data_IF_252669899597
#
_entry.id   IF_252669899597
#
_cell.length_a   1.000
_cell.length_b   1.000
_cell.length_c   1.000
_cell.angle_alpha   90.00
_cell.angle_beta   90.00
_cell.angle_gamma   90.00
#
_symmetry.space_group_name_H-M   'P 1'
#
loop_
_entity.id
_entity.type
_entity.pdbx_description
1 polymer ?
#
# COMPACT_ATOMS: atom_id res chain seq x y z
N UNK A 1 75.51 17.70 26.04
CA UNK A 1 74.06 17.98 26.48
C UNK A 1 73.30 17.41 24.88
N UNK A 2 72.59 15.81 25.20
CA UNK A 2 72.05 15.17 24.26
C UNK A 2 70.43 15.98 23.93
N UNK A 3 70.32 16.20 22.82
CA UNK A 3 69.11 16.66 22.36
C UNK A 3 67.74 15.43 21.40
N UNK A 4 67.68 15.27 22.47
CA UNK A 4 66.20 14.07 21.93
C UNK A 4 65.73 15.00 21.01
N UNK A 5 65.62 13.82 19.29
CA UNK A 5 65.04 14.58 18.46
C UNK A 5 63.85 13.78 19.05
N UNK A 6 62.76 13.86 19.41
CA UNK A 6 61.56 13.68 19.49
C UNK A 6 60.90 13.30 17.82
N UNK A 7 60.57 12.25 17.78
CA UNK A 7 59.82 11.60 15.95
C UNK A 7 58.95 12.75 16.14
N UNK A 8 58.82 13.12 14.42
CA UNK A 8 57.31 13.55 14.56
C UNK A 8 55.99 13.00 14.30
N UNK A 9 56.72 11.33 13.74
CA UNK A 9 55.10 10.81 14.40
C UNK A 9 54.36 10.90 15.78
N UNK A 10 55.43 10.96 17.31
CA UNK A 10 54.61 11.01 18.35
C UNK A 10 53.87 12.33 18.03
N UNK A 11 54.65 13.62 18.08
CA UNK A 11 54.12 14.90 17.49
C UNK A 11 52.36 14.74 16.76
N UNK A 12 52.47 14.05 15.76
CA UNK A 12 51.16 14.04 15.44
C UNK A 12 49.82 13.06 16.01
N UNK A 13 51.00 12.16 16.78
CA UNK A 13 49.57 11.07 17.60
C UNK A 13 49.21 11.85 18.89
N UNK A 14 50.02 12.81 19.42
CA UNK A 14 49.54 13.91 20.83
C UNK A 14 48.57 14.41 20.05
N UNK A 15 49.03 15.91 19.02
CA UNK A 15 47.90 16.65 18.55
C UNK A 15 46.49 15.55 18.72
N UNK A 16 46.31 14.39 17.86
CA UNK A 16 45.48 13.74 17.35
C UNK A 16 44.48 13.31 18.87
N UNK A 17 45.08 13.31 20.04
CA UNK A 17 44.40 12.86 20.98
C UNK A 17 44.42 14.03 21.86
N UNK A 18 44.70 15.21 21.58
CA UNK A 18 44.36 16.26 22.79
C UNK A 18 43.61 17.21 21.63
N UNK A 19 43.42 17.23 20.13
CA UNK A 19 42.12 17.65 19.28
C UNK A 19 41.59 16.73 19.19
N UNK A 20 40.41 16.25 20.11
CA UNK A 20 39.30 15.06 19.07
C UNK A 20 38.50 15.85 18.16
N UNK A 21 38.58 14.93 17.18
CA UNK A 21 37.71 15.52 16.10
C UNK A 21 36.64 16.27 16.40
N UNK A 22 36.19 17.00 15.83
CA UNK A 22 34.68 17.89 15.95
C UNK A 22 33.87 16.73 16.06
N UNK A 23 33.29 16.55 17.51
CA UNK A 23 31.73 15.55 17.75
C UNK A 23 31.16 15.91 16.49
N UNK A 24 31.10 15.09 15.81
CA UNK A 24 29.93 14.97 14.48
C UNK A 24 28.49 15.34 15.26
N UNK A 25 28.61 16.63 15.53
CA UNK A 25 27.48 17.35 15.72
C UNK A 25 26.34 16.33 15.06
N UNK A 26 25.26 15.74 16.23
CA UNK A 26 23.91 14.84 16.11
C UNK A 26 22.94 16.15 15.69
N UNK A 27 23.10 16.55 14.69
CA UNK A 27 21.84 16.96 13.52
C UNK A 27 20.78 15.70 13.07
N UNK A 28 19.88 15.94 13.95
CA UNK A 28 18.71 14.98 14.06
C UNK A 28 18.02 15.78 12.83
N UNK A 29 18.38 15.24 11.87
CA UNK A 29 17.53 15.18 10.11
C UNK A 29 16.65 14.82 10.57
N UNK A 30 15.68 15.58 10.31
CA UNK A 30 13.68 15.73 10.51
C UNK A 30 13.56 16.08 8.52
N UNK A 31 13.15 14.27 9.33
CA UNK A 31 12.28 13.85 8.20
C UNK A 31 10.88 13.90 7.67
N UNK A 32 10.29 14.72 6.63
CA UNK A 32 9.02 14.74 7.07
C UNK A 32 8.03 13.80 5.79
N UNK A 33 7.61 12.56 6.26
CA UNK A 33 7.03 11.67 5.74
C UNK A 33 5.36 12.17 5.46
N UNK A 34 4.90 11.35 4.20
CA UNK A 34 3.28 11.66 3.66
C UNK A 34 2.74 11.12 4.24
N UNK A 35 1.89 11.26 5.34
CA UNK A 35 1.54 10.39 5.96
C UNK A 35 -0.26 10.24 5.52
N UNK A 36 -0.20 10.98 4.69
CA UNK A 36 -1.58 12.03 4.11
C UNK A 36 -2.03 10.55 3.47
N UNK A 37 -1.26 9.92 2.61
CA UNK A 37 -1.74 9.01 1.32
C UNK A 37 -1.95 7.49 2.29
N UNK A 38 -0.93 7.39 3.29
CA UNK A 38 -0.97 6.35 4.30
C UNK A 38 -2.39 6.17 5.11
N UNK A 39 -2.51 7.05 5.35
CA UNK A 39 -4.08 7.30 5.89
C UNK A 39 -5.19 7.00 5.17
N UNK A 40 -5.46 7.70 4.05
CA UNK A 40 -5.94 7.37 2.67
C UNK A 40 -6.51 6.00 2.52
N UNK A 41 -5.43 5.16 2.18
CA UNK A 41 -5.28 3.86 2.16
C UNK A 41 -5.95 2.97 3.32
N UNK A 42 -5.34 3.29 4.33
CA UNK A 42 -5.99 2.49 5.94
C UNK A 42 -7.52 2.78 6.08
N UNK A 43 -7.75 3.77 5.67
CA UNK A 43 -9.43 4.42 5.76
C UNK A 43 -10.21 3.80 4.51
N UNK A 44 -9.46 3.57 3.39
CA UNK A 44 -10.15 2.74 2.34
C UNK A 44 -9.97 1.09 2.66
N UNK A 45 -8.79 0.95 2.97
CA UNK A 45 -9.69 -0.61 3.88
C UNK A 45 -9.98 -0.84 4.74
N UNK A 46 -10.40 -0.13 5.60
CA UNK A 46 -11.85 -0.33 6.74
C UNK A 46 -12.83 -0.04 6.20
N UNK A 47 -13.28 0.83 5.48
CA UNK A 47 -14.55 1.30 4.86
C UNK A 47 -14.99 -0.13 4.20
N UNK A 48 -13.92 -0.37 2.95
CA UNK A 48 -14.32 -1.89 2.41
C UNK A 48 -14.39 -2.89 2.56
N UNK A 49 -13.25 -3.15 3.97
CA UNK A 49 -13.86 -4.11 4.72
C UNK A 49 -14.67 -4.43 5.86
N UNK A 50 -15.46 -2.82 5.60
CA UNK A 50 -16.90 -3.47 6.24
C UNK A 50 -18.02 -3.61 5.42
N UNK A 51 -17.91 -3.25 3.85
CA UNK A 51 -18.48 -3.48 3.01
C UNK A 51 -18.45 -5.11 2.64
N UNK A 52 -17.36 -5.63 2.67
CA UNK A 52 -16.92 -6.92 2.40
C UNK A 52 -17.62 -8.24 3.29
N UNK A 53 -17.59 -7.48 4.34
CA UNK A 53 -18.16 -8.06 5.63
C UNK A 53 -19.60 -8.60 5.91
N UNK A 54 -20.04 -7.28 5.55
CA UNK A 54 -21.60 -6.93 5.23
C UNK A 54 -21.99 -8.05 4.16
N UNK A 55 -21.39 -8.52 2.89
CA UNK A 55 -21.76 -9.19 1.58
C UNK A 55 -21.38 -10.35 2.07
N UNK A 56 -20.46 -10.90 2.84
CA UNK A 56 -19.95 -12.18 3.49
C UNK A 56 -21.69 -12.52 4.25
N UNK A 57 -22.10 -11.84 5.24
CA UNK A 57 -23.01 -12.22 5.90
C UNK A 57 -24.15 -11.76 4.97
N UNK A 58 -24.75 -11.45 4.15
CA UNK A 58 -25.38 -11.51 2.89
C UNK A 58 -25.68 -12.67 2.57
N UNK A 59 -24.43 -13.13 1.66
CA UNK A 59 -24.13 -14.29 0.99
C UNK A 59 -24.13 -15.68 1.68
N UNK A 60 -23.79 -15.66 3.01
CA UNK A 60 -24.07 -16.74 4.35
C UNK A 60 -25.54 -16.44 4.31
N UNK A 61 -26.35 -15.80 4.20
CA UNK A 61 -27.94 -15.84 4.30
C UNK A 61 -28.67 -16.50 3.41
N UNK A 62 -28.35 -16.01 2.19
CA UNK A 62 -28.54 -16.67 1.35
C UNK A 62 -28.64 -17.98 1.01
N UNK A 63 -27.44 -18.70 1.41
CA UNK A 63 -26.87 -20.22 1.33
C UNK A 63 -27.92 -20.37 2.64
N UNK A 64 -28.10 -20.01 3.47
CA UNK A 64 -29.32 -20.28 4.57
C UNK A 64 -30.57 -20.69 3.48
N UNK A 65 -31.07 -19.89 3.48
CA UNK A 65 -32.44 -19.26 2.81
C UNK A 65 -32.84 -19.07 1.23
N UNK A 66 -33.08 -19.87 0.25
CA UNK A 66 -32.93 -18.92 -1.13
C UNK A 66 -34.22 -18.15 -1.48
N UNK A 67 -34.92 -17.43 -0.28
CA UNK A 67 -35.48 -16.43 -0.21
C UNK A 67 -35.23 -15.43 -0.48
N UNK A 68 -33.47 -15.17 0.53
CA UNK A 68 -32.76 -14.04 0.26
C UNK A 68 -31.65 -13.53 -1.34
N UNK A 69 -32.98 -14.33 -2.16
CA UNK A 69 -31.89 -14.05 -3.45
C UNK A 69 -32.92 -13.04 -4.16
N UNK A 70 -34.62 -12.80 -3.58
CA UNK A 70 -35.15 -11.62 -3.71
C UNK A 70 -35.46 -12.22 -5.46
N UNK A 71 -35.59 -12.95 -6.04
CA UNK A 71 -35.68 -13.28 -7.36
C UNK A 71 -34.58 -12.24 -9.10
N UNK A 72 -33.47 -11.96 -8.08
CA UNK A 72 -33.04 -10.75 -8.41
C UNK A 72 -31.93 -11.22 -9.70
N UNK A 73 -31.65 -11.06 -10.78
CA UNK A 73 -30.74 -12.20 -11.65
C UNK A 73 -29.10 -11.42 -10.97
N UNK A 74 -28.71 -10.31 -10.45
CA UNK A 74 -27.87 -9.69 -10.22
C UNK A 74 -27.59 -9.71 -8.33
N UNK A 75 -28.45 -10.15 -7.96
CA UNK A 75 -28.53 -10.06 -6.44
C UNK A 75 -28.60 -11.41 -5.79
N UNK A 76 -27.82 -12.72 -6.80
CA UNK A 76 -28.25 -14.38 -6.53
C UNK A 76 -26.71 -14.43 -6.22
N UNK A 77 -26.64 -15.66 -4.87
CA UNK A 77 -25.58 -15.82 -4.58
C UNK A 77 -24.12 -16.33 -5.72
N UNK A 78 -24.79 -17.08 -6.72
CA UNK A 78 -23.63 -16.74 -8.10
C UNK A 78 -22.72 -15.86 -8.17
N UNK A 79 -23.53 -14.22 -8.24
CA UNK A 79 -23.00 -13.23 -8.52
C UNK A 79 -22.21 -12.41 -7.53
N UNK A 80 -22.73 -12.47 -6.10
CA UNK A 80 -22.73 -11.62 -5.36
C UNK A 80 -20.86 -12.54 -4.28
N UNK A 81 -20.97 -14.09 -4.31
CA UNK A 81 -19.76 -14.48 -4.17
C UNK A 81 -18.85 -14.22 -4.56
N UNK A 82 -18.10 -13.55 -6.06
CA UNK A 82 -17.08 -13.33 -6.40
C UNK A 82 -16.68 -11.91 -6.09
N UNK A 83 -17.73 -11.16 -6.00
CA UNK A 83 -17.94 -9.46 -5.94
C UNK A 83 -17.35 -9.48 -3.97
N UNK A 84 -17.87 -10.71 -2.95
CA UNK A 84 -17.39 -10.62 -1.64
C UNK A 84 -15.85 -10.71 -1.80
N UNK A 85 -15.72 -12.04 -2.43
CA UNK A 85 -13.92 -12.39 -2.82
C UNK A 85 -13.31 -11.32 -2.95
N UNK A 86 -13.67 -10.89 -4.31
CA UNK A 86 -12.72 -9.53 -4.69
C UNK A 86 -12.88 -8.37 -3.97
N UNK A 87 -13.81 -7.70 -3.05
CA UNK A 87 -13.86 -6.76 -2.14
C UNK A 87 -12.92 -6.89 -1.01
N UNK A 88 -12.73 -8.42 -0.21
CA UNK A 88 -11.92 -8.81 0.27
C UNK A 88 -10.75 -9.07 0.14
N UNK A 89 -10.30 -9.66 -1.09
CA UNK A 89 -8.65 -9.46 -1.58
C UNK A 89 -7.96 -7.95 -1.87
N UNK A 90 -8.99 -7.89 -2.68
CA UNK A 90 -8.22 -6.21 -3.75
C UNK A 90 -8.83 -5.21 -3.05
N UNK A 91 -10.09 -5.19 -2.51
CA UNK A 91 -10.74 -3.32 -1.86
C UNK A 91 -9.91 -3.53 -0.37
N UNK A 92 -10.55 -4.57 0.23
CA UNK A 92 -9.70 -4.98 1.83
C UNK A 92 -8.27 -4.61 1.73
N UNK A 93 -7.62 -5.83 1.68
CA UNK A 93 -6.54 -6.32 2.07
C UNK A 93 -5.53 -5.99 0.97
N UNK A 94 -6.07 -5.56 0.08
CA UNK A 94 -4.92 -4.81 -1.28
C UNK A 94 -4.83 -2.93 -1.15
N UNK A 95 -5.87 -2.21 -0.26
CA UNK A 95 -5.65 -1.39 0.58
C UNK A 95 -4.68 -1.26 1.67
N UNK A 96 -5.20 -2.10 2.59
CA UNK A 96 -4.08 -1.92 3.47
C UNK A 96 -2.89 -2.23 3.20
N UNK A 97 -2.31 -3.52 2.45
CA UNK A 97 -1.09 -3.58 1.58
C UNK A 97 -0.39 -2.60 1.49
N UNK A 98 -0.76 -1.75 0.65
CA UNK A 98 -0.51 -0.18 0.19
C UNK A 98 -0.08 0.76 1.01
N UNK A 99 -0.85 0.60 1.79
CA UNK A 99 -1.06 1.43 2.95
C UNK A 99 0.35 1.09 3.61
N UNK A 100 0.50 -0.38 4.01
CA UNK A 100 1.69 -0.91 4.61
C UNK A 100 3.26 -0.24 3.90
N UNK A 101 2.89 -0.41 2.83
CA UNK A 101 4.04 -0.74 1.48
C UNK A 101 4.55 1.11 1.45
N UNK A 102 3.65 2.24 1.63
CA UNK A 102 3.68 3.42 1.48
C UNK A 102 4.38 3.83 2.97
N UNK A 103 3.78 3.13 3.95
CA UNK A 103 4.17 3.43 5.40
C UNK A 103 5.70 3.17 5.30
N UNK A 104 6.37 1.89 5.47
CA UNK A 104 6.93 1.35 5.43
C UNK A 104 8.20 1.28 4.56
N UNK A 105 7.79 1.65 3.38
CA UNK A 105 8.97 2.17 2.76
C UNK A 105 9.44 3.61 2.80
N UNK A 106 8.92 5.16 3.35
CA UNK A 106 9.57 6.10 3.58
C UNK A 106 10.05 5.89 4.71
N UNK A 107 9.86 5.19 6.22
CA UNK A 107 10.37 4.77 6.96
C UNK A 107 11.85 4.28 7.01
N UNK A 108 12.08 2.84 5.96
CA UNK A 108 13.24 2.51 5.71
C UNK A 108 14.20 3.29 4.78
N UNK A 109 13.33 3.63 3.99
CA UNK A 109 14.89 4.66 3.24
C UNK A 109 14.68 6.02 3.88
N UNK A 110 14.80 6.28 4.75
CA UNK A 110 14.46 7.89 5.13
C UNK A 110 13.96 8.94 4.27
N UNK A 111 13.05 8.47 3.54
CA UNK A 111 12.99 9.87 2.01
C UNK A 111 11.31 9.57 1.87
N UNK A 112 11.14 11.11 1.34
CA UNK A 112 9.75 11.15 1.22
C UNK A 112 9.21 10.81 -0.04
N UNK A 113 8.42 10.09 -0.70
CA UNK A 113 8.05 10.26 -1.88
C UNK A 113 8.41 10.51 -2.84
N UNK A 114 8.82 10.77 -4.17
CA UNK A 114 9.29 11.54 -4.97
C UNK A 114 7.75 12.34 -5.68
N UNK A 115 6.76 11.62 -5.56
CA UNK A 115 5.88 12.63 -6.15
C UNK A 115 4.44 12.12 -5.42
N UNK A 116 3.72 13.49 -4.53
CA UNK A 116 2.78 13.44 -3.49
C UNK A 116 1.50 13.36 -4.71
N UNK A 117 1.73 13.82 -6.32
CA UNK A 117 0.75 13.58 -7.33
C UNK A 117 0.49 12.28 -7.77
N UNK A 118 1.42 11.46 -7.88
CA UNK A 118 1.38 10.17 -8.34
C UNK A 118 1.05 9.28 -7.25
N UNK A 119 1.19 9.61 -6.19
CA UNK A 119 0.72 8.63 -5.09
C UNK A 119 -0.75 9.02 -4.86
N UNK A 120 -1.46 10.10 -4.82
CA UNK A 120 -2.76 10.46 -5.41
C UNK A 120 -3.51 9.78 -6.74
N UNK A 121 -2.88 9.43 -7.78
CA UNK A 121 -3.13 9.32 -8.69
C UNK A 121 -2.96 7.76 -9.02
N UNK A 122 -2.56 6.76 -8.14
CA UNK A 122 -2.59 5.20 -7.38
C UNK A 122 -3.58 5.03 -6.87
N UNK A 123 -3.64 5.89 -5.92
CA UNK A 123 -4.57 5.71 -4.81
C UNK A 123 -6.22 5.65 -5.66
N UNK A 124 -6.40 7.20 -6.15
CA UNK A 124 -7.84 7.32 -6.99
C UNK A 124 -8.23 6.09 -7.89
N UNK A 125 -6.98 5.53 -8.64
CA UNK A 125 -7.01 4.66 -9.61
C UNK A 125 -7.26 3.59 -9.73
N UNK A 126 -6.83 3.08 -8.31
CA UNK A 126 -6.94 1.67 -7.57
C UNK A 126 -8.91 1.73 -6.92
N UNK A 127 -9.36 2.78 -6.18
CA UNK A 127 -10.46 3.30 -5.97
C UNK A 127 -11.34 3.24 -7.28
N UNK A 128 -11.19 3.64 -8.11
CA UNK A 128 -11.90 3.16 -9.66
C UNK A 128 -12.08 2.13 -10.51
N UNK A 129 -10.81 0.64 -9.99
CA UNK A 129 -10.82 -0.38 -10.14
C UNK A 129 -11.94 -1.20 -9.36
N UNK A 130 -11.56 -0.82 -8.03
CA UNK A 130 -12.90 -1.58 -7.59
C UNK A 130 -14.01 -1.29 -7.84
N UNK A 131 -14.61 -0.28 -7.74
CA UNK A 131 -15.74 0.34 -8.13
C UNK A 131 -16.01 0.21 -9.36
N UNK A 132 -15.31 0.02 -10.50
CA UNK A 132 -15.97 -1.04 -11.68
C UNK A 132 -16.02 -2.41 -11.40
N UNK A 133 -14.83 -2.97 -10.51
CA UNK A 133 -15.60 -4.58 -10.50
C UNK A 133 -16.58 -4.77 -9.49
N UNK A 134 -16.74 -3.66 -8.72
CA UNK A 134 -18.36 -3.76 -7.73
C UNK A 134 -19.39 -3.99 -9.06
N UNK A 135 -19.36 -3.03 -9.75
CA UNK A 135 -20.45 -3.14 -10.78
C UNK A 135 -20.25 -3.91 -12.23
N UNK A 136 -19.19 -4.58 -12.54
CA UNK A 136 -19.26 -5.39 -13.42
C UNK A 136 -19.58 -7.02 -12.95
N UNK A 137 -19.10 -7.38 -11.82
CA UNK A 137 -19.07 -8.50 -11.14
C UNK A 137 -20.64 -9.37 -10.79
N UNK A 138 -21.53 -8.32 -10.26
CA UNK A 138 -22.93 -8.16 -10.08
C UNK A 138 -23.67 -8.48 -11.69
N UNK A 139 -23.58 -7.48 -12.68
CA UNK A 139 -23.95 -7.40 -13.64
C UNK A 139 -23.59 -8.97 -14.61
N UNK A 140 -22.54 -9.65 -14.28
CA UNK A 140 -22.13 -10.57 -14.96
C UNK A 140 -20.95 -10.23 -16.17
N UNK A 141 -21.11 -9.74 -15.91
CA UNK A 141 -19.84 -9.65 -16.93
C UNK A 141 -18.06 -9.57 -15.80
N UNK A 142 -17.79 -11.40 -16.26
CA UNK A 142 -16.86 -11.71 -15.79
C UNK A 142 -15.94 -12.54 -16.78
N UNK A 143 -14.68 -12.73 -16.67
CA UNK A 143 -13.60 -13.63 -17.06
C UNK A 143 -14.26 -15.36 -17.26
N UNK A 144 -14.66 -15.71 -16.00
CA UNK A 144 -15.48 -16.78 -15.67
C UNK A 144 -14.31 -18.02 -14.92
N UNK A 145 -12.88 -17.13 -14.71
CA UNK A 145 -12.03 -17.48 -14.32
C UNK A 145 -11.88 -17.33 -12.70
N UNK A 146 -12.16 -18.06 -11.46
CA UNK A 146 -11.64 -18.23 -10.29
C UNK A 146 -10.72 -17.64 -9.77
N UNK A 147 -11.56 -16.42 -9.07
CA UNK A 147 -9.59 -15.64 -8.83
C UNK A 147 -8.97 -14.38 -9.71
N UNK A 148 -9.65 -14.63 -10.86
CA UNK A 148 -9.42 -14.10 -11.91
C UNK A 148 -10.51 -13.18 -12.82
N UNK A 149 -12.01 -13.13 -12.27
CA UNK A 149 -13.27 -12.80 -12.97
C UNK A 149 -12.92 -11.50 -13.16
N UNK A 150 -12.10 -10.41 -12.72
CA UNK A 150 -11.64 -9.13 -13.70
C UNK A 150 -12.00 -9.33 -15.30
N UNK A 151 -12.43 -8.52 -16.03
CA UNK A 151 -12.27 -8.73 -17.27
C UNK A 151 -11.24 -7.80 -17.95
N UNK A 152 -10.85 -7.94 -19.25
CA UNK A 152 -9.36 -7.96 -19.71
C UNK A 152 -9.19 -6.06 -19.13
N UNK A 153 -10.09 -5.20 -19.58
CA UNK A 153 -9.38 -3.58 -19.40
C UNK A 153 -9.33 -3.50 -17.96
N UNK A 154 -9.84 -3.97 -17.01
CA UNK A 154 -9.97 -4.05 -15.81
C UNK A 154 -8.42 -4.11 -15.61
N UNK A 155 -8.31 -5.40 -15.40
CA UNK A 155 -6.87 -6.27 -15.32
C UNK A 155 -5.97 -5.48 -16.08
N UNK A 156 -5.87 -5.02 -16.83
CA UNK A 156 -4.97 -3.89 -17.66
C UNK A 156 -4.58 -3.08 -16.67
N UNK A 157 -5.84 -2.29 -16.33
CA UNK A 157 -5.91 -0.92 -15.16
C UNK A 157 -5.22 -1.55 -13.84
N UNK A 158 -5.96 -2.33 -13.23
CA UNK A 158 -4.91 -3.28 -12.39
C UNK A 158 -3.59 -3.15 -12.46
N UNK A 159 -3.04 -3.67 -13.04
CA UNK A 159 -1.65 -4.06 -12.90
C UNK A 159 -0.96 -2.72 -13.63
N UNK A 160 -1.29 -1.79 -14.22
CA UNK A 160 -0.99 -0.36 -14.26
C UNK A 160 -0.86 0.47 -12.78
N UNK A 161 -1.98 0.11 -12.21
CA UNK A 161 -1.81 0.70 -11.00
C UNK A 161 -0.56 0.05 -10.13
N UNK A 162 -0.66 -1.16 -10.17
CA UNK A 162 0.04 -1.90 -9.01
C UNK A 162 2.17 -1.78 -9.16
N UNK A 163 2.22 -1.16 -11.26
CA UNK A 163 3.44 -0.74 -11.56
C UNK A 163 3.53 0.97 -11.28
N UNK A 164 2.68 1.53 -11.01
CA UNK A 164 2.95 3.16 -10.76
C UNK A 164 3.30 2.86 -9.10
N UNK A 165 2.77 1.88 -8.29
CA UNK A 165 3.54 1.93 -6.77
C UNK A 165 5.04 1.62 -6.83
N UNK A 166 5.33 0.48 -7.44
CA UNK A 166 6.69 0.08 -7.76
C UNK A 166 7.53 1.40 -8.21
N UNK A 167 6.91 2.34 -9.22
CA UNK A 167 8.07 3.28 -9.64
C UNK A 167 8.23 4.53 -8.57
N UNK A 168 7.67 4.43 -7.70
CA UNK A 168 7.84 5.43 -6.73
C UNK A 168 8.49 5.59 -5.44
N UNK A 169 9.21 4.03 -5.91
CA UNK A 169 10.10 3.62 -4.54
C UNK A 169 11.69 3.97 -4.91
N UNK A 170 11.70 3.89 -6.06
CA UNK A 170 13.12 4.33 -6.38
C UNK A 170 13.66 5.50 -6.76
#
# INVERSE_FOLDING_TARGET
MAFLKIKPTLCFFLERVYNPAPMVSNQTEKFSYNDKIVKQFLLAALGWGAVALLLGVLIATQLANWKFNFDLSWFTFGRLRPLHTNAAIFAFAGNAIFAGIYHSSQRLLKARLFSDFLGQLHFWGWQLIIVLAAVTLPLGITAGKEYAELEWPIDILDRKSTRLNSSHLV
#
